data_IF_654004077516
#
_entry.id   IF_654004077516
#
_cell.length_a   1.000
_cell.length_b   1.000
_cell.length_c   1.000
_cell.angle_alpha   90.00
_cell.angle_beta   90.00
_cell.angle_gamma   90.00
#
_symmetry.space_group_name_H-M   'P 1'
#
loop_
_entity.id
_entity.type
_entity.pdbx_description
1 polymer ?
#
# COMPACT_ATOMS: atom_id res chain seq x y z
N UNK A 1 -48.49 -22.28 16.59
CA UNK A 1 -47.95 -21.67 15.32
C UNK A 1 -46.52 -22.28 14.87
N UNK A 2 -45.92 -22.18 14.13
CA UNK A 2 -44.49 -22.45 13.73
C UNK A 2 -44.23 -21.31 13.23
N UNK A 3 -43.43 -20.57 13.86
CA UNK A 3 -42.57 -19.20 13.19
C UNK A 3 -42.21 -19.61 11.68
N UNK A 4 -42.14 -18.35 11.16
CA UNK A 4 -41.68 -18.56 9.96
C UNK A 4 -40.41 -18.57 10.06
N UNK A 5 -39.69 -19.71 9.63
CA UNK A 5 -38.22 -19.84 9.05
C UNK A 5 -37.84 -19.25 8.18
N UNK A 6 -37.34 -17.87 8.21
CA UNK A 6 -36.40 -17.10 7.15
C UNK A 6 -35.64 -17.99 6.63
N UNK A 7 -35.99 -18.22 5.18
CA UNK A 7 -35.01 -19.17 4.01
C UNK A 7 -33.92 -17.80 3.69
N UNK A 8 -33.14 -18.18 4.59
CA UNK A 8 -31.83 -17.05 4.47
C UNK A 8 -30.99 -17.50 3.29
N UNK A 9 -31.70 -16.54 1.91
CA UNK A 9 -30.76 -16.52 0.93
C UNK A 9 -29.71 -16.50 0.92
N UNK A 10 -28.73 -18.31 0.44
CA UNK A 10 -27.32 -18.60 0.61
C UNK A 10 -26.60 -17.26 -0.36
N UNK A 11 -26.09 -16.45 0.30
CA UNK A 11 -24.53 -16.22 -0.50
C UNK A 11 -24.41 -16.44 -1.50
N UNK A 12 -24.57 -16.28 -2.81
CA UNK A 12 -24.15 -16.88 -4.33
C UNK A 12 -22.76 -15.87 -4.21
N UNK A 13 -22.02 -16.98 -4.69
CA UNK A 13 -19.93 -16.51 -4.74
C UNK A 13 -20.27 -15.73 -6.06
N UNK A 14 -20.87 -16.11 -7.08
CA UNK A 14 -21.29 -15.10 -8.55
C UNK A 14 -22.06 -13.68 -8.35
N UNK A 15 -22.72 -13.97 -6.86
CA UNK A 15 -23.42 -12.18 -6.97
C UNK A 15 -22.27 -11.54 -6.29
N UNK A 16 -21.62 -12.04 -5.17
CA UNK A 16 -20.57 -11.68 -4.39
C UNK A 16 -19.18 -11.22 -5.36
N UNK A 17 -18.80 -11.91 -6.63
CA UNK A 17 -17.40 -10.76 -7.70
C UNK A 17 -18.01 -10.55 -8.65
N UNK A 18 -19.80 -10.51 -8.75
CA UNK A 18 -20.04 -9.02 -9.73
C UNK A 18 -20.14 -8.00 -9.05
N UNK A 19 -20.77 -8.18 -7.58
CA UNK A 19 -20.62 -6.78 -6.94
C UNK A 19 -19.09 -6.45 -5.91
N UNK A 20 -17.75 -6.92 -6.49
CA UNK A 20 -16.73 -6.38 -6.06
C UNK A 20 -16.44 -5.80 -7.39
N UNK A 21 -16.60 -6.64 -8.60
CA UNK A 21 -16.44 -5.80 -9.94
C UNK A 21 -17.12 -4.86 -9.97
N UNK A 22 -18.37 -4.20 -9.63
CA UNK A 22 -19.00 -2.92 -9.87
C UNK A 22 -18.55 -2.29 -8.96
N UNK A 23 -17.84 -2.67 -7.68
CA UNK A 23 -17.88 -1.82 -6.46
C UNK A 23 -16.34 -1.18 -6.70
N UNK A 24 -15.53 -1.91 -7.25
CA UNK A 24 -14.18 -2.16 -7.48
C UNK A 24 -13.50 -0.20 -8.02
N UNK A 25 -14.51 0.33 -9.29
CA UNK A 25 -14.13 1.53 -10.03
C UNK A 25 -14.81 2.35 -8.75
N UNK A 26 -15.50 2.25 -8.27
CA UNK A 26 -15.93 3.76 -7.69
C UNK A 26 -15.75 3.34 -6.61
N UNK A 27 -14.95 2.54 -5.89
CA UNK A 27 -13.72 2.59 -4.43
C UNK A 27 -12.75 3.20 -4.90
N UNK A 28 -12.15 2.94 -6.33
CA UNK A 28 -10.87 3.31 -6.53
C UNK A 28 -11.18 4.69 -6.95
N UNK A 29 -12.32 5.35 -7.58
CA UNK A 29 -12.58 6.51 -7.88
C UNK A 29 -12.44 7.74 -6.73
N UNK A 30 -13.12 6.50 -5.49
CA UNK A 30 -13.35 7.66 -4.23
C UNK A 30 -11.82 7.72 -3.30
N UNK A 31 -11.75 6.60 -3.60
CA UNK A 31 -9.89 6.56 -2.52
C UNK A 31 -9.19 7.50 -3.45
N UNK A 32 -9.02 7.42 -4.99
CA UNK A 32 -8.06 8.41 -6.05
C UNK A 32 -8.39 10.20 -5.13
N UNK A 33 -9.81 10.91 -5.20
CA UNK A 33 -10.15 11.72 -4.95
C UNK A 33 -9.78 11.99 -2.98
N UNK A 34 -9.80 10.72 -2.95
CA UNK A 34 -9.35 11.19 -1.21
C UNK A 34 -8.03 11.19 -0.39
N UNK A 35 -6.99 10.83 -1.73
CA UNK A 35 -5.69 10.43 -1.72
C UNK A 35 -4.79 11.73 -1.48
N UNK A 36 -5.14 12.63 -1.43
CA UNK A 36 -4.54 14.25 -1.45
C UNK A 36 -4.07 13.89 0.23
N UNK A 37 -5.17 13.97 1.20
CA UNK A 37 -4.80 13.91 2.28
C UNK A 37 -4.18 12.81 3.19
N UNK A 38 -4.64 11.63 2.46
CA UNK A 38 -4.17 10.03 2.95
C UNK A 38 -2.91 10.15 2.74
N UNK A 39 -2.65 10.71 1.65
CA UNK A 39 -0.85 10.94 1.29
C UNK A 39 0.30 11.56 2.15
N UNK A 40 -0.65 12.76 3.13
CA UNK A 40 0.14 13.37 3.73
C UNK A 40 0.84 12.78 4.32
N UNK A 41 0.70 11.69 5.48
CA UNK A 41 0.73 10.77 6.62
C UNK A 41 1.81 10.07 5.54
N UNK A 42 1.67 9.50 4.62
CA UNK A 42 3.18 8.51 4.48
C UNK A 42 3.97 10.00 3.86
N UNK A 43 3.90 10.99 3.21
CA UNK A 43 5.31 12.12 3.09
C UNK A 43 5.81 11.95 3.91
N UNK A 44 4.89 12.77 5.42
CA UNK A 44 5.84 13.13 6.71
C UNK A 44 6.00 11.83 7.03
N UNK A 45 5.81 10.59 7.20
CA UNK A 45 6.61 9.28 7.96
C UNK A 45 7.76 8.93 6.81
N UNK A 46 7.85 9.06 5.42
CA UNK A 46 8.91 8.40 4.73
C UNK A 46 9.77 9.39 4.87
N UNK A 47 9.68 10.55 4.77
CA UNK A 47 10.68 11.66 5.05
C UNK A 47 11.29 11.43 6.48
N UNK A 48 10.77 11.17 7.67
CA UNK A 48 11.16 11.09 8.76
C UNK A 48 12.01 9.51 9.21
N UNK A 49 11.93 8.61 8.74
CA UNK A 49 12.34 7.43 8.69
C UNK A 49 13.33 7.73 7.34
N UNK A 50 13.42 7.88 6.08
CA UNK A 50 14.57 7.93 5.41
C UNK A 50 15.77 9.39 6.60
N UNK A 51 15.46 10.59 6.39
CA UNK A 51 16.29 10.98 7.29
C UNK A 51 17.14 10.32 8.72
N UNK A 52 15.69 9.71 9.09
CA UNK A 52 16.97 8.60 10.04
C UNK A 52 17.79 7.86 10.17
N UNK A 53 17.96 7.14 8.79
CA UNK A 53 18.24 6.44 8.17
C UNK A 53 19.85 6.59 7.44
N UNK A 54 19.10 7.63 7.05
CA UNK A 54 20.27 8.10 5.54
C UNK A 54 20.16 9.80 5.65
N UNK A 55 20.93 10.64 6.68
CA UNK A 55 21.23 11.94 7.21
C UNK A 55 21.18 12.25 6.44
N UNK A 56 22.37 12.45 5.51
CA UNK A 56 23.79 13.01 5.23
C UNK A 56 23.09 12.84 3.32
N UNK A 57 21.98 11.29 3.18
CA UNK A 57 21.79 11.44 1.77
C UNK A 57 20.49 11.62 1.40
N UNK A 58 19.74 11.85 1.93
CA UNK A 58 18.08 12.46 2.24
C UNK A 58 17.74 14.07 2.64
N UNK A 59 17.74 14.76 2.31
CA UNK A 59 17.16 16.19 2.37
C UNK A 59 16.54 16.07 2.52
N UNK A 60 14.71 16.45 1.98
CA UNK A 60 13.74 16.36 2.07
C UNK A 60 13.05 14.95 1.18
N UNK A 61 11.97 14.92 1.86
CA UNK A 61 10.57 14.00 1.17
C UNK A 61 9.11 15.01 0.97
N UNK A 62 9.24 15.44 -0.27
CA UNK A 62 7.60 16.62 -0.63
C UNK A 62 6.56 15.71 -0.81
N UNK A 63 5.47 16.05 -0.72
CA UNK A 63 4.71 15.70 -1.49
C UNK A 63 4.30 16.74 -2.64
N UNK A 64 4.24 15.94 -4.05
CA UNK A 64 3.88 17.12 -4.96
C UNK A 64 2.61 16.54 -5.24
N UNK A 65 1.61 16.99 -5.73
CA UNK A 65 -0.10 16.76 -5.99
C UNK A 65 -0.20 15.07 -4.96
N UNK A 66 0.10 13.84 -5.84
CA UNK A 66 0.04 12.54 -6.18
C UNK A 66 1.30 11.60 -6.10
N UNK A 67 2.50 12.82 -6.14
CA UNK A 67 3.71 12.08 -6.34
C UNK A 67 4.41 12.18 -4.84
N UNK A 68 5.27 11.77 -4.58
CA UNK A 68 6.20 12.22 -3.95
C UNK A 68 7.67 12.35 -4.86
N UNK A 69 8.31 13.80 -4.26
CA UNK A 69 9.88 14.20 -4.03
C UNK A 69 10.87 14.05 -3.53
N UNK A 70 11.55 13.17 -3.71
CA UNK A 70 12.83 12.83 -2.78
C UNK A 70 14.06 13.23 -3.37
N UNK A 71 14.69 15.12 -2.40
CA UNK A 71 15.28 15.88 -2.20
C UNK A 71 16.70 15.04 -1.50
N UNK A 72 17.75 14.93 -2.67
CA UNK A 72 18.82 14.29 -2.45
C UNK A 72 20.08 15.36 -1.84
N UNK A 73 20.91 15.13 -1.12
CA UNK A 73 22.03 16.29 -0.54
C UNK A 73 23.18 16.48 -1.90
N UNK A 74 23.23 15.17 -3.03
CA UNK A 74 24.40 14.98 -3.15
C UNK A 74 24.30 16.34 -4.37
N UNK A 75 25.77 16.91 -4.55
CA UNK A 75 25.92 18.29 -5.53
C UNK A 75 25.93 17.19 -7.01
N UNK A 76 25.33 18.02 -7.51
CA UNK A 76 24.98 17.96 -9.39
C UNK A 76 26.22 18.16 -9.81
N UNK A 77 27.29 18.72 -9.27
CA UNK A 77 28.56 18.80 -9.35
C UNK A 77 29.43 17.43 -10.41
N UNK A 78 28.49 16.43 -10.17
CA UNK A 78 28.88 14.97 -10.51
C UNK A 78 27.93 14.65 -11.93
N UNK A 79 27.25 15.62 -12.17
CA UNK A 79 26.06 14.81 -13.30
C UNK A 79 26.02 16.19 -14.69
N UNK A 80 26.27 17.16 -14.71
CA UNK A 80 26.58 18.02 -15.73
C UNK A 80 26.85 19.70 -15.31
N UNK A 81 27.97 20.24 -15.93
CA UNK A 81 28.10 21.51 -15.62
C UNK A 81 27.45 22.71 -15.58
N UNK A 82 25.95 22.55 -16.35
CA UNK A 82 25.32 23.31 -16.63
C UNK A 82 24.41 23.36 -15.59
N UNK A 83 23.28 22.49 -14.73
CA UNK A 83 22.55 22.49 -13.64
C UNK A 83 23.00 22.28 -12.39
N UNK A 84 23.30 23.40 -11.75
CA UNK A 84 23.51 23.37 -10.11
C UNK A 84 22.33 23.26 -9.75
N UNK A 85 21.86 21.90 -9.15
CA UNK A 85 20.50 21.76 -8.73
C UNK A 85 20.31 20.34 -8.11
N UNK A 86 19.72 20.08 -6.75
CA UNK A 86 19.49 18.84 -6.05
C UNK A 86 19.47 17.71 -7.04
N UNK A 87 19.65 16.63 -7.16
CA UNK A 87 19.22 15.43 -7.47
C UNK A 87 17.80 15.19 -6.81
N UNK A 88 16.68 15.59 -7.74
CA UNK A 88 15.38 14.95 -7.47
C UNK A 88 14.83 13.37 -7.97
N UNK A 89 14.13 12.72 -7.12
CA UNK A 89 13.84 11.88 -7.70
C UNK A 89 12.32 11.94 -7.29
N UNK A 90 11.06 11.23 -8.27
CA UNK A 90 9.97 11.37 -7.83
C UNK A 90 9.25 9.78 -7.97
N UNK A 91 8.38 9.56 -6.77
CA UNK A 91 7.51 8.23 -7.07
C UNK A 91 6.29 8.33 -6.34
N UNK A 92 5.80 7.32 -7.10
CA UNK A 92 4.23 7.35 -7.49
C UNK A 92 3.62 6.34 -5.75
N UNK A 93 3.34 7.08 -4.89
CA UNK A 93 3.01 6.45 -3.20
C UNK A 93 1.49 5.56 -3.80
N UNK A 94 0.82 5.83 -4.72
CA UNK A 94 -0.70 5.36 -4.99
C UNK A 94 -0.40 3.87 -5.15
N UNK A 95 0.47 3.49 -5.73
CA UNK A 95 1.18 1.84 -6.06
C UNK A 95 1.11 1.18 -4.86
N UNK A 96 1.18 1.79 -3.80
CA UNK A 96 1.38 1.38 -2.53
C UNK A 96 0.03 0.97 -1.45
N UNK A 97 -0.47 2.15 -2.10
CA UNK A 97 -1.87 2.38 -1.34
C UNK A 97 -3.37 2.16 -1.44
N UNK A 98 -2.93 1.38 -2.46
CA UNK A 98 -4.27 0.55 -3.64
C UNK A 98 -5.18 -0.14 -2.55
N UNK A 99 -4.43 -0.73 -1.48
CA UNK A 99 -5.14 -1.66 -0.51
C UNK A 99 -6.21 -1.75 0.07
N UNK A 100 -6.38 -0.06 0.24
CA UNK A 100 -7.12 0.88 0.93
C UNK A 100 -8.68 0.55 0.31
N UNK A 101 -8.74 0.87 -1.24
CA UNK A 101 -9.96 0.76 -1.69
C UNK A 101 -10.57 -0.24 -2.37
N UNK A 102 -9.35 -1.21 -2.40
CA UNK A 102 -9.53 -2.95 -2.44
C UNK A 102 -10.69 -3.11 -1.70
N UNK A 103 -9.94 -3.14 0.11
CA UNK A 103 -10.72 -3.45 1.50
C UNK A 103 -11.80 -3.28 1.63
N UNK A 104 -12.14 -1.72 1.44
CA UNK A 104 -13.43 -1.29 1.03
C UNK A 104 -14.43 -1.82 0.15
N UNK A 105 -13.97 -2.46 -1.21
CA UNK A 105 -15.03 -2.87 -2.01
C UNK A 105 -15.72 -3.87 -1.14
N UNK A 106 -13.96 -5.20 -0.66
CA UNK A 106 -14.02 -6.27 -0.52
C UNK A 106 -15.35 -6.30 0.64
N UNK A 107 -15.43 -5.12 1.87
CA UNK A 107 -16.18 -4.84 2.97
C UNK A 107 -17.13 -4.40 2.61
N UNK A 108 -17.54 -3.93 1.73
CA UNK A 108 -19.20 -3.54 1.17
C UNK A 108 -19.75 -4.67 0.30
N UNK A 109 -18.63 -5.46 -0.67
CA UNK A 109 -19.57 -7.02 -1.50
C UNK A 109 -20.02 -7.44 -0.37
N UNK A 110 -19.64 -8.33 1.04
CA UNK A 110 -19.69 -8.95 2.30
C UNK A 110 -20.87 -7.83 2.54
N UNK A 111 -22.33 -9.08 3.20
CA UNK A 111 -23.14 -7.92 3.32
C UNK A 111 -23.72 -7.96 5.05
N UNK A 112 -21.87 -7.86 5.73
CA UNK A 112 -22.07 -7.30 7.14
C UNK A 112 -21.25 -5.70 7.22
N UNK A 113 -21.93 -4.73 7.18
CA UNK A 113 -21.30 -3.77 7.41
C UNK A 113 -20.71 -3.60 8.53
N UNK A 114 -21.16 -4.33 9.73
CA UNK A 114 -20.20 -4.01 11.03
C UNK A 114 -19.09 -3.04 11.33
N UNK A 115 -17.79 -4.27 10.30
CA UNK A 115 -16.82 -3.60 11.20
C UNK A 115 -16.16 -2.55 9.89
N UNK A 116 -17.29 -2.01 9.38
CA UNK A 116 -16.93 -0.57 8.63
C UNK A 116 -16.43 0.16 9.57
N UNK A 117 -16.93 0.60 11.19
CA UNK A 117 -16.65 1.35 11.75
C UNK A 117 -15.27 1.54 12.32
N UNK A 118 -14.21 -0.29 12.00
CA UNK A 118 -12.83 0.08 12.44
C UNK A 118 -11.78 0.03 10.93
N UNK A 119 -12.56 0.77 10.40
CA UNK A 119 -11.57 0.91 8.86
C UNK A 119 -10.49 1.93 9.52
N UNK A 120 -10.58 3.04 9.96
CA UNK A 120 -9.65 4.16 10.65
C UNK A 120 -8.41 3.33 10.88
N UNK A 121 -8.85 2.52 11.90
CA UNK A 121 -7.62 1.87 12.52
C UNK A 121 -7.13 0.98 12.13
N UNK A 122 -7.67 0.14 11.31
CA UNK A 122 -7.01 -0.75 10.18
C UNK A 122 -6.35 0.01 8.96
N UNK A 123 -6.55 1.19 9.19
CA UNK A 123 -5.47 1.94 7.73
C UNK A 123 -4.84 2.76 8.47
N UNK A 124 -5.01 3.12 9.32
CA UNK A 124 -3.80 3.61 10.83
C UNK A 124 -2.66 2.55 11.11
N UNK A 125 -3.36 1.13 11.43
CA UNK A 125 -2.05 0.24 12.04
C UNK A 125 -1.89 -0.74 10.97
N UNK A 126 -2.21 -0.69 10.13
CA UNK A 126 -1.80 -1.56 9.20
C UNK A 126 -1.78 -0.99 8.01
N UNK A 127 -2.57 -0.55 7.26
CA UNK A 127 -2.48 -0.08 5.54
C UNK A 127 -1.36 1.03 5.70
N UNK A 128 -1.42 1.99 6.39
CA UNK A 128 -0.22 2.60 6.44
C UNK A 128 0.97 2.74 6.70
N UNK A 129 1.20 1.61 7.59
CA UNK A 129 2.59 1.04 7.45
C UNK A 129 3.05 0.56 6.94
N UNK A 130 1.98 -0.14 6.04
CA UNK A 130 2.65 -1.40 4.98
C UNK A 130 3.25 -0.36 3.64
N UNK A 131 2.05 0.78 3.28
CA UNK A 131 2.13 1.93 2.45
C UNK A 131 3.50 3.07 2.41
N UNK A 132 3.70 2.97 3.87
CA UNK A 132 5.36 3.32 3.66
C UNK A 132 6.48 2.96 3.60
N UNK A 133 6.10 1.85 4.34
CA UNK A 133 7.67 0.62 4.06
C UNK A 133 7.73 0.73 2.71
N UNK A 134 6.55 0.37 2.15
CA UNK A 134 6.94 -0.06 0.34
C UNK A 134 7.46 1.33 -0.65
N UNK A 135 6.69 2.67 -0.25
CA UNK A 135 7.25 3.99 -0.58
C UNK A 135 8.54 3.98 -0.51
N UNK A 136 9.37 3.86 0.91
CA UNK A 136 10.57 3.50 1.51
C UNK A 136 11.67 2.81 0.49
N UNK A 137 10.89 1.71 0.41
CA UNK A 137 11.43 0.71 -0.06
C UNK A 137 11.73 0.77 -1.85
N UNK A 138 11.16 1.69 -2.55
CA UNK A 138 11.58 1.80 -3.75
C UNK A 138 11.95 2.81 -3.77
N UNK A 139 12.04 3.97 -3.07
CA UNK A 139 13.26 5.49 -2.97
C UNK A 139 14.46 4.49 -3.12
N UNK A 140 14.78 3.91 -1.84
CA UNK A 140 15.60 3.12 -1.85
C UNK A 140 16.36 2.31 -2.94
N UNK A 141 15.23 1.46 -3.26
CA UNK A 141 15.92 0.94 -4.94
C UNK A 141 16.05 1.82 -6.14
N UNK A 142 15.21 3.22 -6.26
CA UNK A 142 15.45 3.88 -7.26
C UNK A 142 16.98 4.44 -6.79
N UNK A 143 17.22 4.63 -5.93
CA UNK A 143 18.81 5.04 -5.15
C UNK A 143 19.62 4.25 -5.68
N UNK A 144 19.64 2.53 -5.38
CA UNK A 144 20.61 1.66 -5.90
C UNK A 144 20.51 1.67 -7.09
N UNK A 145 19.46 1.54 -7.79
CA UNK A 145 19.17 0.98 -9.72
C UNK A 145 19.26 2.21 -10.13
N UNK A 146 18.58 2.99 -10.09
CA UNK A 146 18.73 4.28 -11.20
C UNK A 146 19.60 5.21 -10.77
N UNK A 147 20.13 5.45 -9.89
CA UNK A 147 21.28 6.77 -9.70
C UNK A 147 22.37 6.26 -10.00
N UNK A 148 23.21 7.57 -10.15
CA UNK A 148 24.93 7.06 -10.16
C UNK A 148 25.52 6.41 -8.81
N UNK A 149 26.58 5.66 -9.32
CA UNK A 149 27.54 4.68 -8.59
C UNK A 149 27.58 5.72 -6.70
N UNK A 150 28.10 6.45 -7.26
CA UNK A 150 28.43 7.22 -6.06
C UNK A 150 27.10 7.76 -5.02
N UNK A 151 25.68 7.65 -5.27
CA UNK A 151 24.90 7.52 -4.77
C UNK A 151 24.34 6.43 -3.79
N UNK A 152 24.22 5.40 -4.98
CA UNK A 152 23.98 4.02 -4.36
C UNK A 152 24.99 3.40 -3.42
N UNK A 153 26.31 3.49 -3.56
CA UNK A 153 27.26 3.05 -2.51
C UNK A 153 26.78 3.71 -1.50
N UNK A 154 26.31 4.55 -0.74
CA UNK A 154 25.80 5.40 -0.14
C UNK A 154 24.52 4.50 1.13
N UNK A 155 23.85 3.59 0.23
CA UNK A 155 22.68 3.17 0.57
C UNK A 155 23.48 1.63 0.66
N UNK A 156 24.42 1.05 0.05
CA UNK A 156 24.68 -0.36 -0.42
C UNK A 156 25.46 -0.48 -1.11
N UNK A 157 26.75 -0.99 -0.72
CA UNK A 157 27.96 -1.01 -1.46
C UNK A 157 28.39 -2.65 -1.46
N UNK A 158 27.12 -3.61 -1.24
CA UNK A 158 27.28 -5.30 -1.65
C UNK A 158 25.98 -5.60 -2.69
N UNK A 159 26.73 -6.93 -3.17
CA UNK A 159 26.17 -6.98 -4.14
C UNK A 159 24.93 -7.95 -3.52
N UNK A 160 24.93 -8.82 -2.49
CA UNK A 160 24.18 -9.28 -1.83
C UNK A 160 22.76 -8.04 -0.99
N UNK A 161 23.60 -6.99 -0.63
CA UNK A 161 22.32 -6.07 0.17
C UNK A 161 21.68 -5.42 -1.47
N UNK A 162 22.05 -4.89 -2.59
CA UNK A 162 21.29 -4.61 -3.94
C UNK A 162 20.78 -5.81 -4.10
N UNK A 163 20.82 -7.51 -3.92
CA UNK A 163 19.88 -8.54 -4.07
C UNK A 163 18.68 -8.08 -3.34
N UNK A 164 18.87 -8.44 -2.11
CA UNK A 164 18.13 -8.51 -0.98
C UNK A 164 16.73 -7.08 -1.34
N UNK A 165 17.24 -5.38 -1.18
CA UNK A 165 16.61 -4.53 -1.50
C UNK A 165 16.02 -4.65 -3.07
N UNK A 166 16.79 -5.11 -3.95
CA UNK A 166 15.45 -5.35 -4.92
C UNK A 166 14.37 -6.48 -5.03
N UNK A 167 14.50 -7.70 -3.99
CA UNK A 167 13.31 -8.51 -3.66
C UNK A 167 12.64 -7.82 -3.13
N UNK A 168 13.05 -7.17 -1.81
CA UNK A 168 11.89 -6.42 -0.87
C UNK A 168 11.32 -5.90 -1.32
N UNK A 169 11.96 -5.00 -2.63
CA UNK A 169 10.98 -3.76 -3.56
C UNK A 169 9.91 -4.50 -3.76
N UNK A 170 10.08 -5.64 -4.82
CA UNK A 170 8.99 -6.21 -5.79
C UNK A 170 8.21 -6.99 -4.46
N UNK A 171 8.82 -7.50 -3.56
CA UNK A 171 7.62 -8.23 -2.34
C UNK A 171 6.53 -6.33 -2.30
N UNK A 172 7.08 -5.49 -1.42
CA UNK A 172 6.64 -4.47 -1.00
C UNK A 172 5.64 -4.11 -1.98
N UNK A 173 5.85 -4.40 -3.47
CA UNK A 173 5.45 -3.29 -4.74
C UNK A 173 4.22 -4.24 -4.89
N UNK A 174 4.59 -5.56 -4.99
CA UNK A 174 3.42 -6.36 -5.84
C UNK A 174 2.64 -7.41 -4.88
N UNK A 175 2.91 -7.83 -3.93
CA UNK A 175 2.26 -8.94 -2.80
C UNK A 175 1.94 -8.18 -2.02
N UNK A 176 2.24 -6.84 -0.79
CA UNK A 176 1.79 -6.45 0.14
C UNK A 176 0.62 -5.87 0.00
N UNK A 177 0.60 -4.73 -0.83
CA UNK A 177 -0.58 -4.11 -1.20
C UNK A 177 -1.70 -4.53 -2.13
N UNK A 178 -1.49 -5.78 -2.46
CA UNK A 178 -3.02 -6.55 -3.45
C UNK A 178 -3.56 -7.69 -2.15
N UNK A 179 -2.21 -8.47 -1.36
CA UNK A 179 -2.49 -9.43 -0.09
C UNK A 179 -2.94 -9.28 0.68
N UNK A 180 -2.49 -7.85 1.61
CA UNK A 180 -3.34 -7.57 2.89
C UNK A 180 -4.04 -7.40 2.90
N UNK A 181 -5.70 -6.40 1.87
CA UNK A 181 -6.40 -6.49 1.96
C UNK A 181 -7.24 -7.06 1.91
N UNK A 182 -7.19 -8.56 1.09
CA UNK A 182 -7.84 -9.54 1.55
C UNK A 182 -7.23 -11.03 2.64
N UNK A 183 -6.41 -10.16 3.32
CA UNK A 183 -6.22 -11.17 4.84
C UNK A 183 -6.84 -10.74 5.91
N UNK A 184 -7.30 -9.18 5.77
CA UNK A 184 -7.50 -8.29 6.87
C UNK A 184 -8.87 -8.27 6.27
N UNK A 185 -9.82 -8.50 5.06
CA UNK A 185 -10.66 -9.06 5.03
C UNK A 185 -11.32 -10.53 5.42
N UNK A 186 -10.24 -11.15 5.32
CA UNK A 186 -10.53 -12.82 5.75
C UNK A 186 -11.13 -12.91 7.12
N UNK A 187 -10.18 -12.31 7.91
CA UNK A 187 -10.20 -12.01 9.63
C UNK A 187 -11.37 -10.91 9.64
N UNK A 188 -12.34 -10.26 9.32
CA UNK A 188 -13.40 -9.65 10.00
C UNK A 188 -14.56 -9.75 8.88
N UNK A 189 -14.53 -10.97 8.27
CA UNK A 189 -15.49 -10.86 7.86
C UNK A 189 -15.68 -12.66 7.72
N UNK A 190 -15.02 -13.49 9.10
CA UNK A 190 -15.04 -14.76 8.87
C UNK A 190 -16.57 -15.93 9.10
N UNK A 191 -17.17 -15.23 9.60
CA UNK A 191 -19.36 -15.53 9.83
C UNK A 191 -19.51 -15.74 8.21
N UNK A 192 -19.24 -14.74 7.60
CA UNK A 192 -19.51 -14.23 6.18
C UNK A 192 -19.14 -15.19 5.45
N UNK A 193 -17.66 -15.46 5.43
CA UNK A 193 -16.67 -16.50 4.80
C UNK A 193 -17.49 -17.97 4.86
N UNK A 194 -17.71 -18.24 6.50
CA UNK A 194 -18.24 -19.63 6.56
C UNK A 194 -19.91 -19.94 6.20
N UNK A 195 -20.35 -19.04 5.69
CA UNK A 195 -22.28 -18.81 5.13
C UNK A 195 -21.77 -18.82 3.66
N UNK A 196 -20.79 -18.09 3.04
CA UNK A 196 -20.46 -18.47 1.53
C UNK A 196 -19.76 -19.44 1.15
N UNK A 197 -18.67 -19.92 1.72
CA UNK A 197 -17.89 -21.55 1.61
C UNK A 197 -18.31 -22.31 2.38
N UNK A 198 -19.41 -23.14 2.19
CA UNK A 198 -19.63 -24.08 3.54
C UNK A 198 -18.77 -25.36 4.08
N UNK A 199 -17.60 -25.25 2.68
CA UNK A 199 -16.49 -26.31 3.09
C UNK A 199 -15.26 -25.74 3.81
N UNK A 200 -15.35 -24.69 4.08
CA UNK A 200 -14.36 -23.73 5.09
C UNK A 200 -14.86 -24.77 6.64
N UNK A 201 -16.37 -24.64 6.58
CA UNK A 201 -16.85 -24.93 8.08
C UNK A 201 -16.49 -26.48 8.45
N UNK A 202 -16.05 -27.09 7.55
CA UNK A 202 -15.37 -28.66 7.58
C UNK A 202 -14.09 -28.40 8.23
N UNK A 203 -13.21 -27.87 7.81
CA UNK A 203 -11.61 -27.70 8.57
C UNK A 203 -11.61 -26.95 10.05
N UNK A 204 -12.93 -26.49 10.38
CA UNK A 204 -12.78 -25.53 11.71
C UNK A 204 -13.69 -25.90 12.49
N UNK A 205 -14.49 -27.06 12.31
CA UNK A 205 -15.06 -28.33 13.27
C UNK A 205 -14.11 -29.25 13.79
#
# INVERSE_FOLDING_TARGET
MPKPQKIAAQPRIDAFVLRILLLLPFCFGLWFLLSLPLLAPVAWLSDGLLKLFYPDLIAEVVQQVYTLDVITRIDSQHIDASNQGLLVLTVNPLLYGYGMPLLVALMLAGLNPGPLGNLFWVWLCLLLPIQVFGVVMAILHTLVFEMPVSVAMQVTDSETGRNILALINQFSSLILPGLTPFIIWFYLQQDYLLELIPQLKRLYS
#
